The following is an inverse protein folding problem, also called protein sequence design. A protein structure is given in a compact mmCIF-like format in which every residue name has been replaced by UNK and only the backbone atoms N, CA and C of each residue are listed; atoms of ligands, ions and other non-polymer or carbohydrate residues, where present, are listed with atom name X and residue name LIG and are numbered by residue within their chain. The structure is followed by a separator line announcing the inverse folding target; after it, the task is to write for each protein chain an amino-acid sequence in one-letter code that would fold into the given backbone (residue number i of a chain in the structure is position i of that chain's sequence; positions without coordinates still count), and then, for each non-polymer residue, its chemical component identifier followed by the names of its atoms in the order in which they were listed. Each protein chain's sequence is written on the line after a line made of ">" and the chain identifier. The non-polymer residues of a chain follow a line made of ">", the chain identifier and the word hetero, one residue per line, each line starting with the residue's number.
data_IF_510445897002
#
_entry.id   IF_510445897002
#
_cell.length_a   1.000
_cell.length_b   1.000
_cell.length_c   1.000
_cell.angle_alpha   90.00
_cell.angle_beta   90.00
_cell.angle_gamma   90.00
#
_symmetry.space_group_name_H-M   'P 1'
#
loop_
_entity.id
_entity.type
_entity.pdbx_description
1 polymer ?
#
# COMPACT_ATOMS: atom_id res chain seq x y z
N UNK A 1 -23.83 14.50 11.13
CA UNK A 1 -23.54 13.56 12.34
C UNK A 1 -23.16 12.04 11.76
N UNK A 2 -23.65 11.64 10.69
CA UNK A 2 -23.13 10.07 10.65
C UNK A 2 -22.18 10.09 9.68
N UNK A 3 -21.94 11.10 9.36
CA UNK A 3 -19.77 10.98 8.35
C UNK A 3 -19.27 11.16 9.48
N UNK A 4 -19.12 12.02 10.37
CA UNK A 4 -18.10 12.11 11.31
C UNK A 4 -18.10 11.03 12.48
N UNK A 5 -19.35 9.50 12.74
CA UNK A 5 -19.02 8.85 13.60
C UNK A 5 -18.05 7.59 12.77
N UNK A 6 -18.78 7.64 11.34
CA UNK A 6 -18.23 6.97 10.21
C UNK A 6 -16.59 6.90 10.48
N UNK A 7 -16.11 8.07 10.62
CA UNK A 7 -14.49 9.13 10.75
C UNK A 7 -13.66 8.03 11.56
N UNK A 8 -14.66 8.07 12.66
CA UNK A 8 -13.69 7.23 14.07
C UNK A 8 -14.02 5.52 13.83
N UNK A 9 -14.38 4.85 12.70
CA UNK A 9 -15.25 3.50 12.76
C UNK A 9 -14.20 3.52 11.49
N UNK A 10 -13.76 4.17 10.65
CA UNK A 10 -12.81 3.85 9.51
C UNK A 10 -12.36 2.50 9.86
N UNK A 11 -11.08 2.67 10.89
CA UNK A 11 -10.04 1.78 11.16
C UNK A 11 -11.24 -0.16 11.29
N UNK A 12 -12.30 0.05 11.95
CA UNK A 12 -13.01 -0.75 12.42
C UNK A 12 -13.70 -1.67 10.67
N UNK A 13 -13.85 -1.01 10.33
CA UNK A 13 -14.75 -1.15 8.89
C UNK A 13 -13.84 -1.63 7.59
N UNK A 14 -12.44 -0.71 7.87
CA UNK A 14 -11.72 -1.64 6.77
C UNK A 14 -10.97 -2.65 6.89
N UNK A 15 -11.01 -3.34 8.00
CA UNK A 15 -10.86 -4.77 8.52
C UNK A 15 -12.28 -5.56 8.53
N UNK A 16 -13.56 -4.97 8.48
CA UNK A 16 -14.74 -5.84 8.23
C UNK A 16 -14.94 -6.43 6.86
N UNK A 17 -15.30 -7.86 6.64
CA UNK A 17 -15.39 -8.19 5.82
C UNK A 17 -16.47 -8.09 4.77
N UNK A 18 -17.42 -6.93 5.07
CA UNK A 18 -18.85 -6.68 4.19
C UNK A 18 -18.09 -4.77 4.40
N UNK A 19 -18.03 -4.41 5.62
CA UNK A 19 -17.28 -2.96 5.97
C UNK A 19 -16.12 -2.48 5.04
N UNK A 20 -15.25 -3.42 4.24
CA UNK A 20 -13.82 -2.65 3.22
C UNK A 20 -14.59 -2.37 2.48
N UNK A 21 -15.66 -2.87 1.90
CA UNK A 21 -16.45 -2.25 0.56
C UNK A 21 -17.01 -1.10 0.77
N UNK A 22 -17.73 -0.76 1.44
CA UNK A 22 -18.83 0.45 1.87
C UNK A 22 -17.41 1.18 1.72
N UNK A 23 -15.76 1.32 2.57
CA UNK A 23 -14.94 2.30 2.73
C UNK A 23 -14.04 2.30 0.98
N UNK A 24 -14.27 1.48 -0.07
CA UNK A 24 -13.93 1.39 -1.52
C UNK A 24 -14.34 1.82 -2.20
N UNK A 25 -16.07 1.49 -2.05
CA UNK A 25 -17.45 2.74 -2.80
C UNK A 25 -16.94 4.14 -2.07
N UNK A 26 -16.73 4.51 -0.92
CA UNK A 26 -16.42 5.85 -0.62
C UNK A 26 -14.97 6.44 -0.99
N UNK A 27 -13.78 5.73 -1.30
CA UNK A 27 -12.61 6.02 -1.87
C UNK A 27 -13.57 6.03 -3.61
N UNK A 28 -13.78 5.70 -3.82
CA UNK A 28 -14.48 5.98 -5.59
C UNK A 28 -15.59 7.05 -6.10
N UNK A 29 -16.65 7.40 -5.22
CA UNK A 29 -17.67 7.97 -5.39
C UNK A 29 -17.47 9.16 -4.23
N UNK A 30 -17.23 8.82 -3.48
CA UNK A 30 -17.01 10.57 -2.17
C UNK A 30 -16.59 11.33 -2.22
N UNK A 31 -16.47 12.31 -2.09
CA UNK A 31 -15.76 13.77 -2.39
C UNK A 31 -14.71 13.71 -2.25
N UNK A 32 -13.53 14.81 -2.29
CA UNK A 32 -12.31 14.64 -2.37
C UNK A 32 -12.03 14.83 -0.81
N UNK A 33 -12.23 15.61 -0.02
CA UNK A 33 -12.63 15.86 0.97
C UNK A 33 -12.44 14.36 2.03
N UNK A 34 -13.36 14.02 1.41
CA UNK A 34 -13.88 12.47 2.33
C UNK A 34 -12.93 11.20 2.05
N UNK A 35 -12.53 11.48 0.62
CA UNK A 35 -11.48 10.40 0.29
C UNK A 35 -10.07 10.77 1.23
N UNK A 36 -9.48 12.06 1.23
CA UNK A 36 -8.25 12.42 1.52
C UNK A 36 -8.47 11.55 3.49
N UNK A 37 -9.23 12.31 3.53
CA UNK A 37 -10.15 11.68 5.32
C UNK A 37 -9.30 10.09 5.39
N UNK A 38 -10.22 9.21 4.79
CA UNK A 38 -9.65 7.95 4.68
C UNK A 38 -8.36 8.06 4.71
N UNK A 39 -7.59 8.36 3.25
CA UNK A 39 -6.51 7.72 2.67
C UNK A 39 -5.44 8.31 3.74
N UNK A 40 -6.00 9.69 4.51
CA UNK A 40 -4.88 9.90 6.08
C UNK A 40 -4.80 8.65 6.82
N UNK A 41 -6.34 8.10 7.14
CA UNK A 41 -6.07 7.18 8.35
C UNK A 41 -5.74 5.83 7.78
N UNK A 42 -5.50 5.52 6.86
CA UNK A 42 -5.42 4.47 5.99
C UNK A 42 -3.61 4.35 6.34
N UNK A 43 -2.92 6.13 5.43
CA UNK A 43 -1.38 5.98 5.85
C UNK A 43 -0.49 5.37 6.91
N UNK A 44 -1.58 6.47 7.65
CA UNK A 44 -0.85 6.19 9.18
C UNK A 44 -0.87 4.48 10.05
N UNK A 45 -1.81 3.79 9.22
CA UNK A 45 -1.89 1.77 9.70
C UNK A 45 -1.27 1.38 8.36
N UNK A 46 -0.64 1.99 7.49
CA UNK A 46 -0.92 1.37 6.06
C UNK A 46 -0.32 -0.30 6.34
N UNK A 47 1.10 -0.19 6.73
CA UNK A 47 1.55 -1.75 7.25
C UNK A 47 0.43 -2.80 7.29
N UNK A 48 0.15 -2.48 8.74
CA UNK A 48 -0.58 -3.57 9.55
C UNK A 48 -2.42 -3.66 8.43
N UNK A 49 -2.43 -2.25 7.74
CA UNK A 49 -3.70 -2.95 6.94
C UNK A 49 -3.08 -3.45 5.50
N UNK A 50 -2.12 -3.25 5.17
CA UNK A 50 -2.03 -4.35 3.86
C UNK A 50 -1.28 -5.96 4.31
N UNK A 51 -1.57 -5.70 5.41
CA UNK A 51 -0.71 -7.33 5.49
C UNK A 51 -2.37 -7.78 6.16
N UNK A 52 -3.40 -7.60 5.82
CA UNK A 52 -4.77 -7.84 6.28
C UNK A 52 -5.81 -8.07 4.88
N UNK A 53 -6.35 -9.73 5.11
CA UNK A 53 -7.17 -9.96 4.05
C UNK A 53 -8.20 -9.02 3.30
N UNK A 54 -8.61 -8.72 4.43
CA UNK A 54 -9.74 -7.30 3.91
C UNK A 54 -9.91 -5.82 3.73
N UNK A 55 -8.07 -5.27 4.30
CA UNK A 55 -7.81 -4.21 4.25
C UNK A 55 -6.60 -3.64 3.57
N UNK A 56 -6.02 -4.85 2.98
CA UNK A 56 -5.10 -4.67 2.05
C UNK A 56 -5.77 -4.22 0.37
N UNK A 57 -7.13 -4.63 0.68
CA UNK A 57 -7.97 -3.94 -0.92
C UNK A 57 -8.13 -2.83 -1.25
N UNK A 58 -8.64 -2.04 0.41
CA UNK A 58 -8.65 -0.77 0.71
C UNK A 58 -7.28 -0.31 1.02
N UNK A 59 -6.01 -0.34 1.29
CA UNK A 59 -4.97 0.14 0.71
C UNK A 59 -4.46 0.70 -1.03
N UNK A 60 -5.05 -0.89 -1.91
CA UNK A 60 -4.65 -0.56 -3.58
C UNK A 60 -5.85 0.40 -3.65
N UNK A 61 -7.37 0.69 -3.72
CA UNK A 61 -8.20 1.86 -4.11
C UNK A 61 -7.65 2.43 -3.00
N UNK A 62 -6.45 3.13 -2.08
CA UNK A 62 -6.39 4.58 -1.87
C UNK A 62 -5.26 4.96 -3.02
N UNK A 63 -4.35 4.01 -3.27
CA UNK A 63 -3.26 4.45 -3.83
C UNK A 63 -4.06 4.87 -5.13
N UNK A 64 -4.94 4.12 -5.98
CA UNK A 64 -6.01 4.36 -7.29
C UNK A 64 -5.85 5.82 -6.74
N UNK A 65 -6.98 6.24 -5.67
CA UNK A 65 -7.80 7.02 -5.70
C UNK A 65 -6.87 8.75 -4.88
N UNK A 66 -6.17 8.10 -4.84
CA UNK A 66 -4.86 9.07 -4.16
C UNK A 66 -4.07 10.22 -4.99
N UNK A 67 -4.12 11.73 -4.76
CA UNK A 67 -3.04 12.44 -5.55
C UNK A 67 -1.75 11.85 -5.13
N UNK A 68 -1.26 12.87 -6.29
CA UNK A 68 0.18 12.74 -6.08
C UNK A 68 1.09 12.96 -4.88
N UNK A 69 0.65 13.72 -4.59
CA UNK A 69 1.29 14.10 -2.59
C UNK A 69 1.04 13.33 -1.72
N UNK A 70 -0.48 12.30 -1.55
CA UNK A 70 -1.14 11.86 -1.08
C UNK A 70 0.02 10.12 -1.34
N UNK A 71 -0.07 9.87 -2.49
CA UNK A 71 0.41 8.23 -2.95
C UNK A 71 2.13 8.54 -2.24
N UNK A 72 2.71 9.25 -2.43
CA UNK A 72 4.21 9.94 -1.98
C UNK A 72 4.18 9.63 -0.50
N UNK A 73 2.81 10.03 0.16
CA UNK A 73 2.78 9.84 1.63
C UNK A 73 3.08 8.36 2.11
N UNK A 74 1.68 7.98 1.70
CA UNK A 74 1.77 6.41 1.20
C UNK A 74 3.17 5.73 1.38
N UNK A 75 3.73 5.68 0.16
CA UNK A 75 5.38 5.13 0.05
C UNK A 75 6.32 5.58 0.87
N UNK A 76 6.71 6.75 1.20
CA UNK A 76 7.50 7.22 2.21
C UNK A 76 6.84 6.55 4.25
N UNK A 77 5.93 6.22 4.01
CA UNK A 77 5.77 5.81 5.13
C UNK A 77 5.67 4.22 5.51
N UNK A 78 5.64 3.75 3.87
CA UNK A 78 6.28 1.93 3.89
C UNK A 78 7.53 1.70 3.71
N UNK A 79 8.42 2.86 3.58
CA UNK A 79 10.01 3.25 3.23
C UNK A 79 10.69 3.57 4.19
N UNK A 80 10.03 4.22 5.79
CA UNK A 80 10.36 4.08 7.27
C UNK A 80 11.09 2.70 7.69
N UNK A 81 11.70 3.27 8.16
CA UNK A 81 13.16 2.07 9.54
C UNK A 81 13.60 1.26 8.41
N UNK A 82 14.06 1.82 7.35
CA UNK A 82 14.87 1.19 6.21
C UNK A 82 13.84 0.18 5.42
N UNK A 83 12.50 0.56 5.13
CA UNK A 83 12.05 -0.30 4.86
C UNK A 83 11.54 -1.82 5.19
N UNK A 84 11.77 -1.30 6.33
CA UNK A 84 11.28 -3.15 7.05
C UNK A 84 9.81 -3.14 6.93
N UNK A 85 8.67 -2.07 7.04
CA UNK A 85 6.91 -2.85 6.40
C UNK A 85 7.33 -3.11 5.25
N UNK A 86 7.77 -2.49 4.58
CA UNK A 86 8.35 -3.04 2.68
C UNK A 86 8.56 -4.46 2.46
N UNK A 87 9.71 -5.15 3.07
CA UNK A 87 10.17 -6.50 3.40
C UNK A 87 9.04 -7.21 3.70
N UNK A 88 8.54 -6.83 4.72
CA UNK A 88 7.84 -7.63 5.16
C UNK A 88 6.31 -7.53 4.44
N UNK A 89 5.55 -6.79 3.81
CA UNK A 89 4.50 -6.77 3.27
C UNK A 89 5.02 -8.05 1.56
N UNK A 90 6.14 -7.77 1.14
CA UNK A 90 6.62 -8.61 -0.21
C UNK A 90 6.46 -9.78 0.28
N UNK A 91 7.01 -10.18 1.57
CA UNK A 91 7.08 -11.54 1.99
C UNK A 91 5.38 -11.82 2.72
N UNK A 92 4.57 -11.24 2.34
CA UNK A 92 3.23 -11.55 2.93
C UNK A 92 1.76 -12.02 1.65
N UNK A 93 1.37 -12.88 2.09
CA UNK A 93 -0.39 -13.06 1.13
C UNK A 93 -1.26 -12.21 0.55
N UNK A 94 -0.76 -10.97 1.47
CA UNK A 94 -2.22 -9.47 1.02
C UNK A 94 -1.26 -8.80 0.79
N UNK A 95 0.25 -8.42 1.78
CA UNK A 95 0.83 -7.35 1.23
C UNK A 95 1.42 -7.27 0.24
N UNK A 96 1.70 -8.07 -0.71
CA UNK A 96 2.59 -8.25 -2.21
C UNK A 96 1.97 -7.78 -2.94
N UNK A 97 0.55 -7.65 -3.05
CA UNK A 97 -0.03 -7.32 -4.15
C UNK A 97 -0.59 -5.92 -3.68
N UNK A 98 -0.15 -5.44 -2.54
CA UNK A 98 0.11 -3.48 -2.33
C UNK A 98 1.70 -3.43 -2.76
N UNK A 99 1.98 -4.16 -2.43
CA UNK A 99 3.78 -3.54 -3.19
C UNK A 99 3.61 -3.18 -4.62
N UNK A 100 3.40 -4.77 -4.81
CA UNK A 100 3.05 -4.62 -6.80
C UNK A 100 2.22 -3.53 -7.08
N UNK A 101 0.69 -2.82 -6.21
CA UNK A 101 -0.04 -1.64 -6.69
C UNK A 101 0.76 -0.49 -6.48
N UNK A 102 1.87 -1.06 -5.65
CA UNK A 102 2.67 0.67 -5.41
C UNK A 102 3.65 0.79 -6.95
N UNK A 103 4.34 -0.40 -7.16
CA UNK A 103 5.16 -0.16 -8.30
C UNK A 103 4.65 0.37 -9.45
N UNK A 104 2.90 -0.07 -9.74
CA UNK A 104 2.27 0.31 -11.02
C UNK A 104 2.55 1.96 -10.93
N UNK A 105 1.99 2.41 -9.59
CA UNK A 105 1.81 3.62 -9.21
C UNK A 105 3.04 4.41 -9.43
N UNK A 106 3.95 4.06 -8.53
CA UNK A 106 4.74 4.98 -8.25
C UNK A 106 5.42 5.65 -10.00
N UNK A 107 5.87 7.19 -9.30
CA UNK A 107 7.01 8.07 -10.16
C UNK A 107 8.19 6.63 -10.04
N UNK A 108 8.67 7.04 -11.52
CA UNK A 108 10.29 6.43 -11.32
C UNK A 108 11.68 7.07 -10.15
N UNK A 109 11.03 8.12 -9.73
CA UNK A 109 12.38 8.24 -8.19
C UNK A 109 11.62 7.33 -7.46
N UNK A 110 10.47 7.55 -7.05
CA UNK A 110 9.89 6.75 -5.76
C UNK A 110 10.16 4.99 -6.14
N UNK A 111 10.11 4.57 -7.13
CA UNK A 111 10.51 3.16 -7.70
C UNK A 111 11.84 3.25 -7.27
N UNK A 112 13.15 3.89 -7.82
CA UNK A 112 14.65 3.28 -7.58
C UNK A 112 14.56 3.97 -6.16
N UNK A 113 14.03 4.59 -5.15
CA UNK A 113 13.69 4.26 -3.69
C UNK A 113 13.60 2.75 -2.99
N UNK A 114 12.67 2.38 -3.53
CA UNK A 114 11.94 1.01 -3.03
C UNK A 114 13.08 -0.18 -4.29
N UNK A 115 13.36 -0.17 -4.97
CA UNK A 115 14.18 -0.69 -5.51
C UNK A 115 16.00 -0.60 -4.63
N UNK A 116 16.43 0.66 -4.49
CA UNK A 116 17.10 0.56 -3.23
C UNK A 116 17.53 0.20 -2.22
N UNK A 117 16.17 0.25 -1.48
CA UNK A 117 15.90 -0.08 -0.02
C UNK A 117 16.21 -1.86 -0.01
N UNK A 118 15.70 -2.68 -1.42
CA UNK A 118 15.51 -4.21 -1.36
C UNK A 118 15.96 -4.84 -2.01
N UNK A 119 17.18 -3.62 -2.89
CA UNK A 119 18.38 -4.56 -3.89
C UNK A 119 19.49 -5.41 -2.76
N UNK A 120 19.53 -4.88 -1.15
CA UNK A 120 20.70 -5.76 -0.73
C UNK A 120 19.97 -7.40 -0.17
N UNK A 121 18.36 -7.38 -0.22
CA UNK A 121 17.42 -8.24 -0.20
C UNK A 121 16.72 -8.75 -0.95
N UNK A 122 17.35 -8.63 -2.26
CA UNK A 122 16.22 -9.31 -3.18
C UNK A 122 16.67 -10.84 -3.50
N UNK A 123 17.71 -11.19 -3.05
CA UNK A 123 18.01 -12.96 -3.27
C UNK A 123 17.27 -13.65 -1.52
N UNK A 124 17.50 -12.77 -0.82
CA UNK A 124 16.78 -13.48 0.11
C UNK A 124 14.78 -13.58 0.25
N UNK A 125 14.56 -12.28 -0.68
CA UNK A 125 13.15 -12.02 -1.29
C UNK A 125 12.51 -13.16 -1.72
N UNK A 126 13.56 -13.47 -3.14
CA UNK A 126 13.00 -14.22 -3.80
C UNK A 126 12.76 -16.15 -3.51
N UNK A 127 13.15 -16.02 -2.38
CA UNK A 127 13.37 -17.69 -1.64
C UNK A 127 11.43 -17.81 -0.74
N UNK A 128 11.03 -16.82 -0.85
CA UNK A 128 9.46 -16.50 0.17
C UNK A 128 8.43 -16.91 -1.06
N UNK A 129 7.68 -17.69 -1.17
CA UNK A 129 6.58 -18.05 -1.91
C UNK A 129 5.86 -16.57 -2.46
N UNK A 130 5.76 -15.54 -1.77
CA UNK A 130 4.89 -14.24 -2.07
C UNK A 130 5.75 -13.29 -2.39
N UNK A 131 7.01 -13.19 -2.06
CA UNK A 131 8.37 -12.08 -2.24
C UNK A 131 9.02 -12.76 -3.64
N UNK A 132 8.88 -13.72 -4.23
CA UNK A 132 9.49 -14.12 -5.78
C UNK A 132 8.43 -12.82 -6.93
N UNK A 133 7.29 -13.06 -6.44
CA UNK A 133 6.39 -12.17 -7.85
C UNK A 133 6.86 -10.21 -7.86
N UNK A 134 6.84 -10.15 -6.45
CA UNK A 134 7.44 -8.90 -5.93
C UNK A 134 8.99 -8.71 -6.77
N UNK A 135 10.02 -9.43 -6.26
CA UNK A 135 11.15 -9.72 -6.97
C UNK A 135 10.98 -9.72 -8.56
N UNK A 136 10.36 -10.33 -9.01
CA UNK A 136 10.10 -10.45 -10.81
C UNK A 136 9.66 -9.47 -10.99
N UNK A 137 8.60 -8.46 -10.70
CA UNK A 137 8.29 -7.37 -10.77
C UNK A 137 9.07 -6.36 -10.52
N UNK A 138 10.01 -6.29 -9.77
CA UNK A 138 11.18 -5.31 -9.78
C UNK A 138 12.20 -5.53 -10.86
N UNK A 139 12.39 -6.63 -11.27
CA UNK A 139 13.14 -7.38 -12.18
C UNK A 139 13.06 -6.81 -14.06
N UNK A 140 11.54 -6.58 -13.84
CA UNK A 140 11.11 -6.13 -15.18
C UNK A 140 11.35 -4.36 -15.28
N UNK A 141 12.05 -3.70 -14.22
CA UNK A 141 11.94 -2.23 -14.15
C UNK A 141 13.86 -2.75 -14.59
N UNK A 142 14.35 -3.21 -15.31
CA UNK A 142 16.16 -3.31 -15.32
C UNK A 142 16.63 -2.44 -15.38
N UNK A 143 16.06 -1.08 -15.78
CA UNK A 143 17.02 0.24 -15.88
C UNK A 143 17.30 0.57 -14.35
N UNK A 144 16.52 0.38 -13.38
CA UNK A 144 16.59 0.53 -11.79
C UNK A 144 17.54 -0.17 -11.42
N UNK A 145 18.06 -1.50 -11.83
CA UNK A 145 18.92 -2.36 -10.94
C UNK A 145 20.34 -2.60 -11.37
N UNK A 146 20.96 -1.51 -12.57
CA UNK A 146 22.15 -1.13 -12.67
C UNK A 146 22.48 -0.25 -12.26
#
# INVERSE_FOLDING_TARGET
>A
MILKQLFELITTFVKEQYGNYVIQFLLTEGTRKQKSIIISKITSNVHEFSLHKFASNVVEKCLLNATKKEKSEIIEKILENDGESLKDMMKDQYGNYVVQKILDLASDSEKQKIVYCVRPHLEELSRYAYGKHVVDKIKKFSSLLN
#
